data_IF_209288045664
#
_entry.id   IF_209288045664
#
_cell.length_a   1.000
_cell.length_b   1.000
_cell.length_c   1.000
_cell.angle_alpha   90.00
_cell.angle_beta   90.00
_cell.angle_gamma   90.00
#
_symmetry.space_group_name_H-M   'P 1'
#
loop_
_entity.id
_entity.type
_entity.pdbx_description
1 polymer ?
#
# COMPACT_ATOMS: atom_id res chain seq x y z
N UNK A 1 -19.91 3.99 35.39
CA UNK A 1 -18.40 3.92 35.22
C UNK A 1 -18.09 2.77 34.80
N UNK A 2 -18.61 1.49 34.39
CA UNK A 2 -17.78 0.46 33.49
C UNK A 2 -17.96 0.59 31.80
N UNK A 3 -19.18 1.46 31.54
CA UNK A 3 -19.44 1.63 30.13
C UNK A 3 -18.37 3.25 29.87
N UNK A 4 -18.12 3.60 30.60
CA UNK A 4 -16.63 4.71 30.19
C UNK A 4 -15.49 4.06 30.33
N UNK A 5 -15.29 3.05 31.18
CA UNK A 5 -13.86 2.38 30.69
C UNK A 5 -13.95 1.54 29.28
N UNK A 6 -15.16 1.11 29.08
CA UNK A 6 -15.48 0.45 27.42
C UNK A 6 -15.12 1.43 25.97
N UNK A 7 -15.58 2.78 26.44
CA UNK A 7 -15.50 3.66 25.67
C UNK A 7 -13.97 4.17 25.16
N UNK A 8 -13.27 4.57 26.48
CA UNK A 8 -11.85 4.61 26.64
C UNK A 8 -11.01 3.60 25.98
N UNK A 9 -11.34 2.93 26.09
CA UNK A 9 -10.25 1.54 24.77
C UNK A 9 -10.29 1.11 23.56
N UNK A 10 -11.65 1.41 23.07
CA UNK A 10 -11.69 1.69 22.01
C UNK A 10 -11.57 3.15 21.06
N UNK A 11 -11.07 4.13 21.87
CA UNK A 11 -10.15 5.23 21.07
C UNK A 11 -8.41 4.89 21.37
N UNK A 12 -7.99 4.40 21.82
CA UNK A 12 -6.70 3.80 22.28
C UNK A 12 -5.83 3.19 20.44
N UNK A 13 -7.39 2.07 20.25
CA UNK A 13 -6.55 1.62 19.20
C UNK A 13 -6.61 2.27 17.61
N UNK A 14 -7.24 3.43 17.33
CA UNK A 14 -7.20 4.08 16.05
C UNK A 14 -5.51 4.51 16.10
N UNK A 15 -5.03 5.29 17.50
CA UNK A 15 -4.24 5.50 17.42
C UNK A 15 -3.13 5.07 16.63
N UNK A 16 -2.87 3.88 17.14
CA UNK A 16 -1.86 2.74 16.97
C UNK A 16 -1.61 2.57 15.15
N UNK A 17 -2.98 2.27 14.98
CA UNK A 17 -2.79 2.71 13.37
C UNK A 17 -2.61 3.44 12.43
N UNK A 18 -2.62 4.81 12.62
CA UNK A 18 -2.17 5.79 12.47
C UNK A 18 -0.65 5.79 12.57
N UNK A 19 -0.31 5.59 13.76
CA UNK A 19 1.35 5.95 13.69
C UNK A 19 2.21 4.52 13.53
N UNK A 20 1.70 3.30 12.86
CA UNK A 20 2.10 2.17 12.08
C UNK A 20 2.20 2.73 10.47
N UNK A 21 1.28 3.40 10.01
CA UNK A 21 1.20 3.55 8.71
C UNK A 21 2.26 4.94 8.41
N UNK A 22 2.41 5.71 9.56
CA UNK A 22 3.48 6.64 9.10
C UNK A 22 4.81 6.71 8.92
N UNK A 23 5.14 5.38 10.00
CA UNK A 23 6.28 4.55 10.07
C UNK A 23 6.59 4.10 8.54
N UNK A 24 5.50 3.58 8.29
CA UNK A 24 5.83 3.20 6.60
C UNK A 24 5.78 4.19 5.82
N UNK A 25 5.48 5.25 5.66
CA UNK A 25 5.97 6.60 5.46
C UNK A 25 7.39 7.22 5.07
N UNK A 26 7.57 6.88 6.37
CA UNK A 26 9.37 7.43 6.44
C UNK A 26 10.00 7.27 5.73
N UNK A 27 9.62 6.18 5.42
CA UNK A 27 10.95 5.37 4.09
C UNK A 27 11.26 6.08 3.05
N UNK A 28 10.43 6.75 2.76
CA UNK A 28 10.20 7.89 1.66
C UNK A 28 10.14 9.32 1.75
N UNK A 29 9.50 9.68 2.84
CA UNK A 29 8.99 11.06 3.29
C UNK A 29 9.54 11.58 4.62
N UNK A 30 9.90 12.65 4.93
CA UNK A 30 10.18 13.44 5.97
C UNK A 30 8.99 13.29 6.77
N UNK A 31 9.44 13.45 8.23
CA UNK A 31 7.77 13.73 9.53
C UNK A 31 6.68 14.99 8.85
N UNK A 32 7.49 15.83 8.74
CA UNK A 32 7.35 17.01 8.21
C UNK A 32 6.52 17.30 7.35
N UNK A 33 7.14 16.58 5.98
CA UNK A 33 6.11 16.41 4.86
C UNK A 33 4.93 15.26 5.04
N UNK A 34 4.87 14.58 5.66
CA UNK A 34 4.14 13.56 6.55
C UNK A 34 2.72 13.82 7.23
N UNK A 35 3.33 15.10 8.04
CA UNK A 35 2.70 16.01 8.83
C UNK A 35 2.02 17.53 7.85
N UNK A 36 2.84 17.83 6.94
CA UNK A 36 2.02 18.54 5.65
C UNK A 36 0.88 17.78 4.83
N UNK A 37 1.42 16.80 4.29
CA UNK A 37 0.37 15.74 3.37
C UNK A 37 -1.27 15.68 4.15
N UNK A 38 -1.58 15.47 5.70
CA UNK A 38 -2.22 15.19 6.34
C UNK A 38 -3.01 16.48 6.60
N UNK A 39 -2.26 17.48 6.56
CA UNK A 39 -3.13 18.90 6.73
C UNK A 39 -3.46 19.95 5.49
N UNK A 40 -2.93 19.69 4.83
CA UNK A 40 -2.87 20.63 2.95
C UNK A 40 -3.30 19.50 1.99
N UNK A 41 -2.55 17.97 1.82
CA UNK A 41 -2.93 17.51 1.06
C UNK A 41 -3.47 16.37 1.21
N UNK A 42 -4.69 16.30 1.53
CA UNK A 42 -5.32 15.08 2.42
C UNK A 42 -5.72 14.11 1.30
N UNK A 43 -5.95 14.13 0.37
CA UNK A 43 -6.12 13.37 -0.90
C UNK A 43 -4.43 12.48 -1.37
N UNK A 44 -3.72 13.31 -1.34
CA UNK A 44 -2.27 12.23 -1.43
C UNK A 44 -1.89 11.87 -0.39
N UNK A 45 -2.35 12.22 1.03
CA UNK A 45 -1.99 11.12 2.37
C UNK A 45 -2.69 10.45 1.70
N UNK A 46 -3.77 10.37 1.70
CA UNK A 46 -4.87 9.20 1.47
C UNK A 46 -4.68 8.21 0.57
N UNK A 47 -4.61 8.70 -0.81
CA UNK A 47 -3.99 7.95 -1.75
C UNK A 47 -2.27 7.49 -1.56
N UNK A 48 -1.72 7.92 -1.12
CA UNK A 48 -0.13 7.23 -0.52
C UNK A 48 -0.47 6.01 0.44
N UNK A 49 -1.44 6.04 1.95
CA UNK A 49 -2.03 5.34 2.60
C UNK A 49 -2.68 4.31 2.01
N UNK A 50 -3.05 4.33 0.90
CA UNK A 50 -4.26 3.18 0.35
C UNK A 50 -3.27 2.36 -0.53
N UNK A 51 -2.38 3.37 -0.95
CA UNK A 51 -1.07 2.25 -1.93
C UNK A 51 -0.17 1.32 -1.01
N UNK A 52 -0.21 1.66 0.37
CA UNK A 52 0.96 1.10 1.53
C UNK A 52 -0.34 -0.37 2.25
N UNK A 53 -1.24 -0.31 1.97
CA UNK A 53 -2.74 -1.50 1.86
C UNK A 53 -3.22 -2.55 0.92
N UNK A 54 -3.51 -1.57 0.06
CA UNK A 54 -4.67 -2.04 -1.37
C UNK A 54 -3.72 -1.83 -2.35
N UNK A 55 -3.12 -0.77 -2.66
CA UNK A 55 -1.89 -0.75 -4.08
C UNK A 55 -1.62 -1.51 -4.53
N UNK A 56 -1.04 -2.96 -4.13
CA UNK A 56 -0.68 -3.94 -4.30
C UNK A 56 -1.59 -5.23 -4.08
N UNK A 57 -0.59 -6.39 -4.74
CA UNK A 57 -1.41 -7.92 -3.91
C UNK A 57 -0.30 -8.69 -4.55
N UNK A 58 -0.25 -9.97 -3.95
CA UNK A 58 0.84 -10.97 -4.13
C UNK A 58 -0.44 -12.31 -4.86
N UNK A 59 0.01 -12.92 -5.91
CA UNK A 59 -0.66 -14.01 -6.65
C UNK A 59 0.74 -15.17 -6.92
N UNK A 60 -0.10 -16.06 -7.09
CA UNK A 60 1.02 -16.93 -7.36
C UNK A 60 1.11 -17.05 -8.77
N UNK A 61 2.62 -17.59 -9.53
CA UNK A 61 3.26 -17.59 -10.28
C UNK A 61 2.54 -18.28 -11.25
N UNK A 62 1.52 -18.21 -12.69
CA UNK A 62 1.00 -19.02 -13.73
C UNK A 62 1.76 -20.55 -13.71
N UNK A 63 1.56 -21.34 -13.36
CA UNK A 63 2.38 -22.62 -14.48
C UNK A 63 2.33 -22.49 -15.46
N UNK A 64 0.83 -22.80 -15.91
CA UNK A 64 0.70 -23.21 -17.51
C UNK A 64 -0.05 -22.03 -18.45
N UNK A 65 0.33 -20.61 -18.07
CA UNK A 65 -0.02 -19.24 -18.98
C UNK A 65 2.05 -18.59 -19.65
N UNK A 66 1.99 -18.68 -20.56
CA UNK A 66 3.16 -17.48 -20.59
C UNK A 66 2.53 -16.25 -20.30
N UNK A 67 3.41 -15.33 -19.10
CA UNK A 67 2.94 -13.91 -18.86
C UNK A 67 4.21 -13.18 -19.08
N UNK A 68 5.48 -13.87 -20.12
CA UNK A 68 6.37 -13.09 -20.08
C UNK A 68 6.05 -11.23 -20.95
N UNK A 69 5.24 -11.58 -21.79
CA UNK A 69 4.91 -9.74 -22.39
C UNK A 69 4.22 -9.02 -21.60
N UNK A 70 4.10 -9.49 -20.26
CA UNK A 70 3.29 -8.36 -19.36
C UNK A 70 4.20 -8.48 -17.78
N UNK A 71 5.03 -8.92 -17.36
CA UNK A 71 5.95 -8.68 -16.53
C UNK A 71 7.36 -7.51 -16.68
N UNK A 72 6.98 -6.73 -16.05
CA UNK A 72 7.61 -5.22 -16.02
C UNK A 72 8.93 -5.29 -15.56
N UNK A 73 9.10 -6.34 -14.83
CA UNK A 73 10.85 -6.55 -14.53
C UNK A 73 10.67 -7.80 -13.08
N UNK A 74 11.62 -7.44 -12.25
CA UNK A 74 11.92 -8.88 -11.18
C UNK A 74 12.68 -7.65 -10.16
N UNK A 75 12.04 -7.82 -8.69
CA UNK A 75 12.14 -7.74 -7.31
C UNK A 75 12.47 -8.77 -6.16
N UNK A 76 13.26 -7.99 -5.61
CA UNK A 76 13.88 -8.50 -4.33
C UNK A 76 13.02 -8.34 -3.29
N UNK A 77 12.08 -9.06 -3.01
CA UNK A 77 11.40 -8.53 -1.25
C UNK A 77 11.69 -9.91 -0.72
N UNK A 78 12.12 -9.01 0.77
CA UNK A 78 12.56 -10.35 1.72
C UNK A 78 11.79 -11.07 2.63
N UNK A 79 10.63 -10.27 3.04
CA UNK A 79 9.28 -10.81 3.85
C UNK A 79 8.09 -10.05 3.04
N UNK A 80 7.07 -10.95 2.23
CA UNK A 80 6.60 -10.09 1.78
C UNK A 80 5.36 -10.02 2.97
N UNK A 81 5.03 -10.69 3.58
CA UNK A 81 3.59 -10.16 4.97
C UNK A 81 4.08 -8.94 5.93
N UNK A 82 5.71 -8.55 5.40
CA UNK A 82 5.90 -7.04 6.23
C UNK A 82 6.28 -6.28 4.92
N UNK A 83 5.93 -6.41 3.65
CA UNK A 83 6.58 -5.93 2.53
C UNK A 83 5.66 -3.96 2.70
N UNK A 84 7.05 -3.29 1.87
CA UNK A 84 6.43 -1.82 2.19
C UNK A 84 6.55 -1.68 0.77
N UNK A 85 5.63 -1.30 0.00
CA UNK A 85 5.47 -0.81 -1.03
C UNK A 85 6.14 0.44 -1.89
N UNK A 86 6.68 1.34 -1.07
CA UNK A 86 7.49 2.57 -0.96
C UNK A 86 9.06 2.24 -1.19
N UNK A 87 9.56 1.08 -0.50
CA UNK A 87 10.97 0.02 -1.27
C UNK A 87 11.43 0.15 -2.09
N UNK A 88 10.04 -0.22 -2.83
CA UNK A 88 10.44 -0.67 -4.47
C UNK A 88 11.37 0.30 -5.45
N UNK A 89 10.58 1.74 -4.89
CA UNK A 89 10.71 2.91 -5.92
C UNK A 89 10.28 2.57 -7.20
N UNK A 90 8.93 1.81 -7.96
CA UNK A 90 8.02 1.85 -8.63
C UNK A 90 7.43 2.85 -9.10
N UNK A 91 7.32 3.21 -10.18
CA UNK A 91 6.68 4.61 -10.43
C UNK A 91 4.79 3.87 -11.00
N UNK A 92 3.70 4.47 -10.19
CA UNK A 92 2.45 3.67 -10.42
C UNK A 92 2.16 3.96 -12.49
N UNK A 93 2.01 3.54 -12.97
CA UNK A 93 0.84 3.85 -14.05
C UNK A 93 -0.43 4.54 -13.99
N UNK A 94 -0.50 5.26 -15.14
CA UNK A 94 -1.98 6.32 -14.87
C UNK A 94 -3.44 4.86 -15.20
N UNK A 95 -3.33 3.78 -16.40
CA UNK A 95 -4.30 3.50 -16.53
C UNK A 95 -3.61 1.55 -16.69
N UNK A 96 -2.96 1.14 -16.47
CA UNK A 96 -2.60 -0.07 -16.35
C UNK A 96 -1.98 -0.67 -14.85
N UNK A 97 -1.81 -2.15 -14.88
CA UNK A 97 -0.73 -3.24 -13.78
C UNK A 97 0.71 -2.89 -14.17
N UNK A 98 1.30 -3.01 -13.43
CA UNK A 98 2.42 -3.76 -13.26
C UNK A 98 2.45 -5.03 -13.11
N UNK A 99 3.52 -5.78 -13.31
CA UNK A 99 3.90 -6.92 -12.61
C UNK A 99 5.41 -7.51 -12.24
N UNK A 100 5.48 -7.62 -11.26
CA UNK A 100 6.93 -7.89 -11.46
C UNK A 100 6.79 -9.64 -10.78
N UNK A 101 8.58 -10.12 -11.01
CA UNK A 101 8.35 -11.43 -10.48
C UNK A 101 9.18 -11.48 -9.30
N UNK A 102 9.31 -12.05 -7.93
CA UNK A 102 9.62 -12.01 -6.50
C UNK A 102 10.81 -12.67 -6.69
N UNK A 103 11.68 -12.29 -5.99
CA UNK A 103 13.41 -13.26 -6.08
C UNK A 103 12.74 -14.62 -5.32
N UNK A 104 13.19 -15.80 -5.45
CA UNK A 104 13.23 -16.83 -4.53
C UNK A 104 12.23 -17.18 -4.03
N UNK A 105 10.99 -16.53 -5.03
CA UNK A 105 9.24 -16.99 -4.55
C UNK A 105 8.93 -17.25 -5.68
N UNK A 106 7.81 -18.20 -6.24
CA UNK A 106 7.20 -18.71 -6.95
C UNK A 106 5.47 -17.60 -6.78
N UNK A 107 5.87 -16.30 -6.89
CA UNK A 107 4.70 -15.51 -6.73
C UNK A 107 4.86 -14.17 -7.84
N UNK A 108 4.26 -13.31 -7.82
CA UNK A 108 3.93 -12.09 -9.09
C UNK A 108 3.38 -11.13 -7.67
N UNK A 109 4.46 -10.13 -7.99
CA UNK A 109 3.91 -8.83 -7.32
C UNK A 109 3.32 -8.20 -8.62
N UNK A 110 1.92 -7.75 -7.99
CA UNK A 110 0.72 -6.82 -8.82
C UNK A 110 0.63 -5.61 -8.44
N UNK A 111 1.00 -5.02 -8.91
CA UNK A 111 0.77 -3.19 -8.59
C UNK A 111 -0.20 -2.65 -9.56
N UNK A 112 -1.45 -2.11 -8.54
CA UNK A 112 -2.56 -1.39 -9.54
C UNK A 112 -2.09 -0.66 -9.89
N UNK A 113 -3.09 0.41 -10.97
CA UNK A 113 -3.12 1.77 -11.60
C UNK A 113 -3.59 2.83 -10.77
N UNK A 114 -2.69 3.67 -11.17
CA UNK A 114 -3.84 5.24 -10.50
C UNK A 114 -4.83 4.94 -10.53
N UNK A 115 -5.81 4.83 -11.78
CA UNK A 115 -7.06 5.04 -12.09
C UNK A 115 -7.73 4.00 -11.04
N UNK A 116 -7.25 2.31 -11.22
CA UNK A 116 -7.82 1.61 -10.36
C UNK A 116 -7.96 2.24 -8.76
N UNK A 117 -6.91 1.73 -8.45
CA UNK A 117 -6.42 2.83 -7.10
C UNK A 117 -7.95 3.85 -6.70
N UNK A 118 -7.90 4.67 -7.23
CA UNK A 118 -8.57 5.64 -6.84
C UNK A 118 -10.35 5.55 -7.35
N UNK A 119 -10.20 4.29 -8.39
CA UNK A 119 -11.76 3.68 -8.37
C UNK A 119 -12.22 3.33 -6.88
N UNK A 120 -11.30 2.38 -6.35
CA UNK A 120 -11.06 1.96 -5.01
C UNK A 120 -11.89 2.81 -4.08
N UNK A 121 -10.71 3.68 -3.70
CA UNK A 121 -10.90 4.82 -2.66
C UNK A 121 -12.26 5.79 -3.06
N UNK A 122 -12.70 5.71 -4.13
CA UNK A 122 -14.03 6.31 -4.24
C UNK A 122 -15.33 5.87 -3.26
N UNK A 123 -15.08 4.48 -3.92
CA UNK A 123 -15.88 3.65 -3.43
C UNK A 123 -15.92 3.06 -1.92
N UNK A 124 -14.91 3.20 -1.25
CA UNK A 124 -14.31 3.02 0.23
C UNK A 124 -15.54 3.91 1.11
N UNK A 125 -15.43 5.47 0.25
CA UNK A 125 -15.66 6.33 0.62
C UNK A 125 -17.23 6.70 1.03
N UNK A 126 -17.98 5.86 0.11
CA UNK A 126 -19.39 6.02 0.24
C UNK A 126 -20.18 4.94 1.09
#
# INVERSE_FOLDING_TARGET
MRTIITLLLLCFSSILIAQKTDDLLLVKYTKEEIKTMKRSQSDKYEFLKFCLTDGFYFVDLPEKKSIKNRISGNVSIANIEEFNFLELNIELLQNDYKYYTVDDKKVLLVVKSIDHINSELKTKKQ
#
